data_IF_424846477613
#
_entry.id   IF_424846477613
#
_cell.length_a   1.000
_cell.length_b   1.000
_cell.length_c   1.000
_cell.angle_alpha   90.00
_cell.angle_beta   90.00
_cell.angle_gamma   90.00
#
_symmetry.space_group_name_H-M   'P 1'
#
loop_
_entity.id
_entity.type
_entity.pdbx_description
1 polymer ?
#
# COMPACT_ATOMS: atom_id res chain seq x y z
N UNK A 1 -7.71 22.73 8.05
CA UNK A 1 -6.50 22.61 7.27
C UNK A 1 -5.89 21.53 7.22
N UNK A 2 -6.02 20.68 6.34
CA UNK A 2 -5.53 18.79 6.43
C UNK A 2 -4.50 19.22 5.99
N UNK A 3 -3.43 18.46 6.87
CA UNK A 3 -2.06 18.44 6.43
C UNK A 3 -1.55 17.16 5.51
N UNK A 4 -0.60 17.55 4.44
CA UNK A 4 -0.34 16.38 3.94
C UNK A 4 0.03 15.34 4.37
N UNK A 5 0.45 15.18 5.71
CA UNK A 5 0.14 14.18 6.61
C UNK A 5 -0.55 13.39 6.75
N UNK A 6 -1.91 14.18 7.01
CA UNK A 6 -3.06 13.56 7.15
C UNK A 6 -3.80 13.09 6.05
N UNK A 7 -3.65 13.45 4.76
CA UNK A 7 -4.26 12.45 3.43
C UNK A 7 -3.29 11.63 2.91
N UNK A 8 -1.51 11.39 3.76
CA UNK A 8 -0.99 10.24 3.40
C UNK A 8 -1.41 9.28 4.68
N UNK A 9 -1.66 9.46 6.07
CA UNK A 9 -2.22 8.86 6.64
C UNK A 9 -3.43 8.08 6.48
N UNK A 10 -4.54 8.28 5.62
CA UNK A 10 -5.59 8.16 5.33
C UNK A 10 -5.55 7.00 4.05
N UNK A 11 -4.56 7.66 2.92
CA UNK A 11 -4.16 6.52 2.04
C UNK A 11 -3.48 5.13 2.44
N UNK A 12 -2.68 5.94 3.72
CA UNK A 12 -1.51 3.97 4.24
C UNK A 12 -2.82 3.43 5.29
N UNK A 13 -3.81 4.13 5.56
CA UNK A 13 -5.49 3.61 6.23
C UNK A 13 -5.67 2.52 5.27
N UNK A 14 -6.71 3.27 4.24
CA UNK A 14 -7.13 2.64 3.41
C UNK A 14 -6.91 1.09 2.22
N UNK A 15 -5.07 1.75 2.10
CA UNK A 15 -4.59 0.76 1.47
C UNK A 15 -4.21 -0.53 2.86
N UNK A 16 -4.01 -0.53 3.41
CA UNK A 16 -4.50 -1.37 4.98
C UNK A 16 -5.35 -2.24 4.88
N UNK A 17 -6.27 -1.61 4.91
CA UNK A 17 -7.86 -2.06 4.76
C UNK A 17 -8.05 -3.26 3.89
N UNK A 18 -7.93 -2.57 2.49
CA UNK A 18 -8.08 -3.46 1.22
C UNK A 18 -7.22 -4.42 0.86
N UNK A 19 -5.82 -4.03 1.79
CA UNK A 19 -4.82 -5.57 2.08
C UNK A 19 -5.89 -6.17 3.29
N UNK A 20 -5.98 -6.30 4.33
CA UNK A 20 -6.83 -7.02 4.89
C UNK A 20 -7.75 -7.69 4.18
N UNK A 21 -8.72 -7.20 3.79
CA UNK A 21 -9.64 -7.81 2.80
C UNK A 21 -9.35 -9.03 2.15
N UNK A 22 -8.35 -8.22 1.22
CA UNK A 22 -7.76 -9.47 -0.45
C UNK A 22 -6.91 -10.51 1.41
N UNK A 23 -6.55 -10.37 2.12
CA UNK A 23 -5.89 -11.31 2.64
C UNK A 23 -6.85 -12.32 3.48
N UNK A 24 -7.82 -11.91 3.83
CA UNK A 24 -9.03 -13.50 3.69
C UNK A 24 -9.28 -13.98 2.57
N UNK A 25 -9.37 -13.34 1.19
CA UNK A 25 -9.45 -14.16 0.16
C UNK A 25 -8.27 -14.42 -0.49
N UNK A 26 -6.74 -14.67 0.02
CA UNK A 26 -5.55 -15.06 -0.73
C UNK A 26 -5.83 -17.36 -0.94
N UNK A 27 -7.22 -17.65 -0.18
CA UNK A 27 -6.99 -19.08 -0.59
C UNK A 27 -7.84 -18.77 -1.74
N UNK A 28 -8.87 -17.76 -2.43
CA UNK A 28 -9.41 -17.88 -3.77
C UNK A 28 -8.12 -17.60 -4.99
N UNK A 29 -7.10 -16.87 -4.49
CA UNK A 29 -5.86 -16.54 -5.43
C UNK A 29 -5.79 -17.17 -6.28
N UNK A 30 -6.15 -17.60 -7.97
CA UNK A 30 -5.23 -18.12 -8.58
C UNK A 30 -3.91 -18.17 -8.70
N UNK A 31 -2.91 -19.20 -8.86
CA UNK A 31 -1.35 -18.80 -8.93
C UNK A 31 -1.24 -17.76 -9.46
N UNK A 32 -1.72 -17.49 -10.68
CA UNK A 32 -1.47 -15.63 -11.32
C UNK A 32 -1.59 -14.75 -10.55
N UNK A 33 -2.48 -14.50 -10.13
CA UNK A 33 -3.16 -13.85 -8.93
C UNK A 33 -2.02 -13.44 -7.29
N UNK A 34 -1.66 -14.76 -7.26
CA UNK A 34 -0.95 -15.02 -6.37
C UNK A 34 0.70 -14.39 -6.24
N UNK A 35 1.00 -14.65 -7.39
CA UNK A 35 2.40 -14.12 -7.76
C UNK A 35 2.08 -12.49 -7.69
N UNK A 36 1.31 -12.27 -8.45
CA UNK A 36 0.94 -10.38 -8.52
C UNK A 36 0.71 -9.96 -6.92
N UNK A 37 -0.32 -10.45 -6.07
CA UNK A 37 -0.29 -10.52 -4.88
C UNK A 37 1.12 -10.53 -4.02
N UNK A 38 2.09 -11.41 -4.15
CA UNK A 38 3.13 -11.28 -3.53
C UNK A 38 3.88 -10.04 -4.26
N UNK A 39 4.15 -9.94 -5.01
CA UNK A 39 4.56 -8.53 -5.69
C UNK A 39 4.37 -7.04 -4.83
N UNK A 40 3.21 -7.24 -4.99
CA UNK A 40 1.98 -6.27 -3.91
C UNK A 40 2.68 -5.94 -2.50
N UNK A 41 2.49 -7.18 -1.94
CA UNK A 41 3.02 -7.43 -0.38
C UNK A 41 4.50 -6.67 -0.30
N UNK A 42 5.71 -6.99 -1.19
CA UNK A 42 6.77 -6.76 -1.17
C UNK A 42 6.90 -4.64 -1.02
N UNK A 43 5.81 -4.58 -1.94
CA UNK A 43 5.97 -3.32 -2.20
C UNK A 43 5.23 -2.31 -0.96
N UNK A 44 4.29 -3.19 -0.60
CA UNK A 44 3.41 -2.65 0.46
C UNK A 44 4.68 -3.03 2.16
N UNK A 45 5.71 -4.13 2.18
CA UNK A 45 6.47 -4.11 3.20
C UNK A 45 7.82 -2.92 3.38
N UNK A 46 8.14 -2.77 1.93
CA UNK A 46 8.95 -1.22 1.58
C UNK A 46 8.00 0.12 2.05
N UNK A 47 6.79 0.30 1.58
CA UNK A 47 6.43 1.53 1.73
C UNK A 47 6.32 1.69 3.48
N UNK A 48 6.28 0.88 4.42
CA UNK A 48 6.12 0.50 5.85
C UNK A 48 7.27 0.70 6.11
N UNK A 49 7.87 0.05 5.80
CA UNK A 49 10.32 0.46 6.16
C UNK A 49 10.15 1.61 6.14
N UNK A 50 10.02 1.87 4.99
CA UNK A 50 10.30 4.03 4.76
C UNK A 50 9.29 4.91 5.66
N UNK A 51 8.06 4.25 6.04
CA UNK A 51 6.99 5.03 6.64
C UNK A 51 7.93 5.11 8.58
N UNK A 52 8.12 3.66 8.81
CA UNK A 52 8.31 3.63 10.25
C UNK A 52 10.33 4.33 10.35
N UNK A 53 11.12 4.60 9.28
CA UNK A 53 12.22 5.23 8.85
C UNK A 53 11.75 6.77 9.16
N UNK A 54 10.65 7.19 8.18
CA UNK A 54 10.31 8.91 8.23
C UNK A 54 10.16 8.86 9.47
N UNK A 55 9.15 8.50 10.11
CA UNK A 55 9.08 8.27 11.80
C UNK A 55 9.87 8.85 12.82
N UNK A 56 11.25 7.77 13.07
CA UNK A 56 12.08 7.53 13.63
C UNK A 56 12.88 8.86 13.98
N UNK A 57 13.18 9.10 12.27
CA UNK A 57 14.23 10.21 11.97
C UNK A 57 13.37 11.50 11.92
N UNK A 58 11.95 11.33 12.64
CA UNK A 58 11.35 13.32 12.33
C UNK A 58 11.39 14.05 11.14
N UNK A 59 12.00 13.20 10.55
CA UNK A 59 11.46 13.90 9.00
C UNK A 59 10.34 13.72 8.12
N UNK A 60 9.36 14.21 8.92
CA UNK A 60 8.29 14.08 8.64
C UNK A 60 8.01 14.69 6.92
N UNK A 61 8.55 13.25 6.41
CA UNK A 61 8.63 13.28 4.93
C UNK A 61 9.02 14.55 4.06
N UNK A 62 10.79 14.32 3.90
CA UNK A 62 11.43 15.68 3.14
C UNK A 62 10.33 15.58 2.03
N UNK A 63 9.97 16.44 1.32
CA UNK A 63 9.28 16.37 0.35
C UNK A 63 9.54 15.09 -1.11
N UNK A 64 10.84 14.51 -1.11
CA UNK A 64 11.14 14.02 -1.84
C UNK A 64 11.03 12.30 -1.34
N UNK A 65 10.57 12.35 -0.68
CA UNK A 65 10.87 10.56 0.39
C UNK A 65 9.20 10.29 0.42
N UNK A 66 8.46 11.84 0.90
CA UNK A 66 6.82 11.69 0.56
C UNK A 66 6.13 12.04 -1.02
N UNK A 67 7.00 12.11 -1.65
CA UNK A 67 6.58 11.81 -3.38
C UNK A 67 6.26 10.40 -3.35
N UNK A 68 7.73 9.64 -3.27
CA UNK A 68 8.14 8.77 -3.60
C UNK A 68 7.36 7.79 -2.79
N UNK A 69 6.70 7.79 -1.43
CA UNK A 69 5.61 6.98 -1.05
C UNK A 69 4.38 7.31 -1.62
N UNK A 70 4.38 8.16 -1.66
CA UNK A 70 2.65 8.68 -2.18
C UNK A 70 2.05 7.66 -3.88
N UNK A 71 3.65 7.81 -4.50
CA UNK A 71 3.82 7.20 -5.69
C UNK A 71 3.56 5.62 -5.57
N UNK A 72 4.60 4.68 -4.49
CA UNK A 72 4.38 3.53 -4.04
C UNK A 72 3.23 3.19 -3.52
N UNK A 73 2.60 3.81 -2.42
CA UNK A 73 1.02 3.57 -1.82
C UNK A 73 0.26 3.59 -3.23
N UNK A 74 0.12 4.32 -4.48
CA UNK A 74 -0.70 4.61 -5.11
C UNK A 74 -0.63 3.35 -6.77
N UNK A 75 0.66 2.94 -7.15
CA UNK A 75 0.85 1.51 -7.49
C UNK A 75 0.50 0.80 -6.30
N UNK A 76 0.45 0.10 -5.40
CA UNK A 76 0.45 -0.70 -4.12
C UNK A 76 -1.23 -0.74 -4.72
N UNK A 77 -1.95 0.46 -4.27
CA UNK A 77 -3.77 0.79 -4.25
C UNK A 77 -4.13 -0.15 -5.55
N UNK A 78 -3.56 0.34 -7.03
CA UNK A 78 -3.83 0.23 -8.23
C UNK A 78 -3.77 -1.12 -8.18
N UNK A 79 -3.04 -2.40 -7.61
CA UNK A 79 -2.50 -3.50 -7.80
C UNK A 79 -3.74 -4.42 -6.86
N UNK A 80 -3.81 -3.77 -5.68
CA UNK A 80 -5.29 -4.41 -4.52
C UNK A 80 -6.45 -4.05 -5.67
N UNK A 81 -7.16 -3.30 -6.40
CA UNK A 81 -7.91 -2.87 -7.13
C UNK A 81 -7.74 -3.53 -8.11
N UNK A 82 -6.79 -4.50 -8.95
CA UNK A 82 -6.80 -5.16 -9.82
C UNK A 82 -7.26 -6.44 -9.05
N UNK A 83 -6.34 -6.77 -8.09
CA UNK A 83 -6.29 -8.05 -7.52
C UNK A 83 -7.81 -8.66 -7.37
N UNK A 84 -8.87 -7.01 -6.28
CA UNK A 84 -9.67 -7.57 -6.00
C UNK A 84 -11.06 -7.57 -7.49
N UNK A 85 -10.76 -6.70 -8.06
CA UNK A 85 -11.55 -7.24 -9.53
C UNK A 85 -11.79 -8.38 -10.15
N UNK A 86 -9.91 -9.53 -9.99
CA UNK A 86 -9.98 -10.22 -10.40
C UNK A 86 -10.82 -11.25 -9.71
N UNK A 87 -11.21 -11.35 -8.52
CA UNK A 87 -11.91 -12.23 -7.24
C UNK A 87 -13.19 -12.17 -7.43
N UNK A 88 -13.73 -10.91 -8.05
CA UNK A 88 -15.37 -10.69 -8.22
C UNK A 88 -15.76 -11.11 -9.24
N UNK A 89 -14.92 -12.00 -10.27
CA UNK A 89 -15.32 -12.17 -11.50
C UNK A 89 -15.09 -13.91 -11.39
#
# INVERSE_FOLDING_TARGET
>A
MSSMQDEFNQLILRLKTQRDELRVKTHLFKLDVQEDWTALEKKWEQLNQKLQRAEKEGSAASREIGAAMKLLGEEIKAGYERVSKQLKK
#
